data_IF_040868807950
#
_entry.id   IF_040868807950
#
_cell.length_a   1.000
_cell.length_b   1.000
_cell.length_c   1.000
_cell.angle_alpha   90.00
_cell.angle_beta   90.00
_cell.angle_gamma   90.00
#
_symmetry.space_group_name_H-M   'P 1'
#
loop_
_entity.id
_entity.type
_entity.pdbx_description
1 polymer ?
#
# COMPACT_ATOMS: atom_id res chain seq x y z
N UNK A 1 1.84 -36.83 0.71
CA UNK A 1 2.36 -35.91 -0.03
C UNK A 1 2.61 -35.89 -1.61
N UNK A 2 2.46 -35.60 -2.64
CA UNK A 2 3.32 -35.41 -3.77
C UNK A 2 4.63 -34.98 -3.43
N UNK A 3 5.56 -35.34 -3.99
CA UNK A 3 7.10 -34.32 -3.56
C UNK A 3 7.22 -33.67 -4.50
N UNK A 4 6.43 -33.47 -5.62
CA UNK A 4 6.53 -32.27 -6.36
C UNK A 4 5.36 -31.60 -7.11
N UNK A 5 4.91 -30.63 -7.29
CA UNK A 5 3.51 -30.10 -8.09
C UNK A 5 4.68 -29.13 -9.49
N UNK A 6 3.86 -29.21 -10.80
CA UNK A 6 3.93 -28.76 -11.59
C UNK A 6 3.54 -27.30 -11.23
N UNK A 7 4.77 -25.93 -12.24
CA UNK A 7 3.95 -24.89 -12.02
C UNK A 7 3.32 -24.34 -13.35
N UNK A 8 2.99 -23.56 -13.88
CA UNK A 8 2.20 -22.73 -15.16
C UNK A 8 3.10 -23.16 -16.00
N UNK A 9 4.50 -22.97 -16.43
CA UNK A 9 4.77 -23.39 -17.32
C UNK A 9 5.76 -24.95 -17.42
N UNK A 10 4.83 -25.72 -16.66
CA UNK A 10 5.03 -27.20 -16.58
C UNK A 10 6.71 -27.90 -16.48
N UNK A 11 7.20 -27.24 -15.06
CA UNK A 11 8.03 -27.18 -14.77
C UNK A 11 8.24 -27.90 -12.85
N UNK A 12 8.58 -28.99 -12.53
CA UNK A 12 8.51 -29.52 -11.31
C UNK A 12 9.04 -28.72 -10.16
N UNK A 13 8.28 -28.03 -8.96
CA UNK A 13 9.03 -27.80 -7.93
C UNK A 13 8.70 -28.42 -6.45
N UNK A 14 9.78 -28.52 -5.71
CA UNK A 14 10.08 -29.89 -4.70
C UNK A 14 9.12 -29.11 -3.56
N UNK A 15 8.75 -29.87 -2.88
CA UNK A 15 8.27 -29.91 -1.46
C UNK A 15 9.73 -30.55 -0.26
N UNK A 16 10.15 -29.95 0.51
CA UNK A 16 11.15 -30.37 1.16
C UNK A 16 10.82 -31.61 1.66
N UNK A 17 12.00 -32.77 1.73
CA UNK A 17 11.85 -34.09 1.91
C UNK A 17 11.87 -34.27 3.56
N UNK A 18 11.48 -35.35 4.22
CA UNK A 18 11.26 -35.69 5.62
C UNK A 18 12.08 -35.68 6.20
N UNK A 19 12.18 -34.91 7.56
CA UNK A 19 13.47 -34.58 7.98
C UNK A 19 13.65 -36.02 8.88
N UNK A 20 14.88 -36.16 9.09
CA UNK A 20 16.42 -37.26 9.72
C UNK A 20 16.60 -36.88 11.58
N UNK A 21 16.88 -35.39 11.76
CA UNK A 21 17.15 -34.92 12.60
C UNK A 21 15.71 -33.67 13.15
N UNK A 22 15.78 -33.20 14.61
CA UNK A 22 15.03 -32.41 14.74
C UNK A 22 15.86 -31.36 16.29
N UNK A 23 16.25 -30.33 15.83
CA UNK A 23 16.55 -28.94 16.70
C UNK A 23 15.91 -28.24 17.34
N UNK A 24 16.05 -27.46 18.28
CA UNK A 24 15.60 -26.48 19.27
C UNK A 24 16.53 -25.18 19.58
N UNK A 25 16.16 -24.63 18.84
CA UNK A 25 16.81 -23.23 19.87
C UNK A 25 17.28 -22.82 21.49
N UNK A 26 16.26 -23.14 22.06
CA UNK A 26 16.59 -23.45 23.22
C UNK A 26 17.58 -23.69 23.83
N UNK A 27 18.69 -22.59 24.35
CA UNK A 27 19.82 -22.79 25.46
C UNK A 27 21.14 -23.24 23.83
N UNK A 28 20.67 -22.48 22.51
CA UNK A 28 21.61 -22.68 21.24
C UNK A 28 22.63 -21.97 21.30
N UNK A 29 21.95 -20.54 21.90
CA UNK A 29 22.52 -19.10 21.73
C UNK A 29 22.41 -18.46 20.26
N UNK A 30 23.62 -17.72 19.85
CA UNK A 30 22.71 -16.68 18.87
C UNK A 30 22.58 -17.73 17.37
N UNK A 31 23.59 -19.11 17.27
CA UNK A 31 23.31 -19.89 16.06
C UNK A 31 23.17 -21.10 16.58
N UNK A 32 22.68 -21.78 15.96
CA UNK A 32 21.92 -22.86 15.38
C UNK A 32 22.14 -23.75 13.98
N UNK A 33 23.17 -24.91 14.32
CA UNK A 33 23.95 -25.60 13.42
C UNK A 33 22.55 -27.24 13.16
N UNK A 34 22.16 -27.12 12.00
CA UNK A 34 21.59 -29.08 11.63
C UNK A 34 23.42 -29.58 11.32
N UNK A 35 22.97 -30.76 10.50
CA UNK A 35 23.21 -31.50 10.08
C UNK A 35 23.49 -31.32 8.54
N UNK A 36 24.06 -32.46 7.41
CA UNK A 36 24.15 -32.43 5.88
C UNK A 36 23.19 -33.59 5.92
N UNK A 37 22.07 -33.85 6.76
CA UNK A 37 20.51 -34.36 5.90
C UNK A 37 19.55 -33.57 6.46
N UNK A 38 18.52 -33.89 6.12
CA UNK A 38 16.75 -33.17 6.27
C UNK A 38 16.52 -33.22 7.69
N UNK A 39 16.42 -31.68 8.38
CA UNK A 39 16.50 -31.24 9.74
C UNK A 39 15.22 -30.48 9.86
N UNK A 40 14.64 -31.35 10.94
CA UNK A 40 13.43 -29.94 11.30
C UNK A 40 14.34 -29.01 12.27
N UNK A 41 13.96 -27.40 12.23
CA UNK A 41 15.10 -26.77 13.33
C UNK A 41 14.14 -25.77 13.65
N UNK A 42 13.78 -26.03 15.14
CA UNK A 42 12.73 -25.32 15.74
C UNK A 42 13.56 -23.76 16.16
N UNK A 43 12.80 -22.36 16.32
CA UNK A 43 13.43 -21.38 17.00
C UNK A 43 12.98 -21.21 18.26
N UNK A 44 13.26 -20.21 19.35
CA UNK A 44 12.57 -19.78 20.48
C UNK A 44 12.04 -18.17 20.44
N UNK A 45 11.29 -18.11 21.08
CA UNK A 45 10.71 -16.36 21.43
C UNK A 45 11.46 -15.68 22.46
N UNK A 46 12.58 -16.50 23.02
CA UNK A 46 12.93 -15.60 24.10
C UNK A 46 14.71 -16.01 23.44
N UNK A 47 15.35 -16.42 22.26
CA UNK A 47 16.27 -16.97 21.63
C UNK A 47 16.76 -15.58 20.46
N UNK A 48 17.55 -14.86 20.49
CA UNK A 48 17.93 -14.31 19.00
C UNK A 48 18.62 -15.34 18.08
N UNK A 49 17.93 -16.36 17.57
CA UNK A 49 19.38 -16.97 16.92
C UNK A 49 18.68 -17.02 15.25
N UNK A 50 20.22 -17.14 14.51
CA UNK A 50 20.34 -17.57 13.26
C UNK A 50 20.03 -19.04 13.14
N UNK A 51 19.53 -19.58 12.42
CA UNK A 51 19.59 -21.38 12.04
C UNK A 51 20.15 -21.59 10.85
N UNK A 52 20.96 -22.72 10.63
CA UNK A 52 21.07 -23.40 9.27
C UNK A 52 21.24 -24.57 9.57
N UNK A 53 20.37 -25.27 8.22
CA UNK A 53 20.20 -26.18 7.75
C UNK A 53 21.14 -27.28 7.36
N UNK A 54 21.77 -27.08 6.44
CA UNK A 54 23.19 -27.44 6.00
C UNK A 54 23.00 -27.91 4.78
N UNK A 55 22.79 -29.01 3.82
CA UNK A 55 23.01 -29.68 2.62
C UNK A 55 22.03 -30.52 2.43
N UNK A 56 20.87 -30.95 3.16
CA UNK A 56 19.43 -31.59 3.58
C UNK A 56 18.28 -30.40 3.07
N UNK A 57 17.39 -31.41 2.66
CA UNK A 57 15.94 -30.46 2.79
C UNK A 57 15.27 -30.42 3.97
N UNK A 58 15.71 -28.74 4.54
CA UNK A 58 15.59 -28.58 5.70
C UNK A 58 14.30 -27.74 6.08
N UNK A 59 13.42 -27.88 7.04
CA UNK A 59 12.15 -27.11 7.45
C UNK A 59 12.78 -26.44 9.05
N UNK A 60 12.57 -25.11 8.73
CA UNK A 60 12.70 -23.59 9.47
C UNK A 60 11.66 -23.73 9.98
N UNK A 61 11.54 -23.63 11.70
CA UNK A 61 10.54 -23.24 11.84
C UNK A 61 10.51 -21.47 12.99
N UNK A 62 9.69 -20.57 12.38
CA UNK A 62 10.28 -19.14 12.97
C UNK A 62 8.99 -18.90 14.05
N UNK A 63 9.78 -18.95 15.39
CA UNK A 63 8.67 -18.78 16.28
C UNK A 63 8.18 -17.51 16.74
N UNK A 64 9.11 -15.98 16.30
CA UNK A 64 8.92 -14.41 16.74
C UNK A 64 9.92 -13.82 15.69
N UNK A 65 10.00 -12.71 15.44
CA UNK A 65 10.66 -12.03 14.62
C UNK A 65 12.05 -11.56 15.25
N UNK A 66 12.33 -12.27 15.95
CA UNK A 66 14.00 -12.25 16.37
C UNK A 66 14.51 -13.57 15.83
N UNK A 67 14.12 -14.77 15.19
CA UNK A 67 14.37 -15.81 14.86
C UNK A 67 14.74 -15.70 13.24
N UNK A 68 16.11 -16.18 12.53
CA UNK A 68 16.67 -16.40 11.45
C UNK A 68 16.33 -17.78 10.86
N UNK A 69 16.60 -17.47 9.74
CA UNK A 69 16.74 -18.89 9.04
C UNK A 69 18.12 -18.05 7.59
N UNK A 70 19.06 -19.17 7.26
CA UNK A 70 20.05 -18.58 6.76
C UNK A 70 20.52 -20.07 5.83
N UNK A 71 20.14 -20.19 4.42
CA UNK A 71 20.59 -21.35 3.69
C UNK A 71 21.77 -20.33 2.73
N UNK A 72 22.62 -21.76 2.54
CA UNK A 72 23.62 -21.61 1.49
C UNK A 72 23.06 -21.81 0.21
N UNK A 73 23.87 -21.51 -1.37
CA UNK A 73 23.35 -22.08 -2.62
C UNK A 73 23.72 -23.68 -2.44
N UNK A 74 22.42 -24.59 -2.86
CA UNK A 74 22.49 -26.00 -3.30
C UNK A 74 22.38 -26.18 -1.67
N UNK A 75 21.65 -25.91 -0.73
CA UNK A 75 21.62 -26.28 0.47
C UNK A 75 20.65 -27.55 0.38
N UNK A 76 19.84 -27.24 -0.83
CA UNK A 76 18.55 -28.66 -0.63
C UNK A 76 16.91 -28.15 -1.48
N UNK A 77 15.83 -28.52 -1.33
CA UNK A 77 14.82 -27.64 -1.20
C UNK A 77 14.45 -27.56 0.01
N UNK A 78 14.50 -26.04 0.25
CA UNK A 78 14.06 -25.61 1.85
C UNK A 78 12.93 -25.08 2.10
N UNK A 79 12.77 -25.70 3.29
CA UNK A 79 10.96 -24.70 3.81
C UNK A 79 11.22 -23.89 5.26
N UNK A 80 10.69 -22.67 4.76
CA UNK A 80 10.07 -21.94 6.09
C UNK A 80 8.82 -21.86 6.19
N UNK A 81 8.51 -22.04 7.55
CA UNK A 81 7.20 -22.13 8.43
C UNK A 81 7.04 -21.55 9.52
N UNK A 82 6.11 -20.49 9.33
CA UNK A 82 5.66 -19.20 10.87
C UNK A 82 4.61 -19.31 10.35
N UNK A 83 4.01 -18.52 11.61
CA UNK A 83 2.78 -17.88 11.83
C UNK A 83 2.72 -16.12 11.77
N UNK A 84 3.85 -15.54 11.13
CA UNK A 84 3.86 -14.34 10.98
C UNK A 84 4.42 -14.01 9.77
N UNK A 85 3.88 -12.34 9.45
CA UNK A 85 4.09 -12.42 8.05
C UNK A 85 5.68 -12.73 7.33
N UNK A 86 5.89 -12.93 6.32
CA UNK A 86 7.54 -13.51 5.94
C UNK A 86 7.64 -12.79 4.65
N UNK A 87 9.15 -12.56 4.19
CA UNK A 87 9.64 -12.60 3.20
C UNK A 87 10.87 -13.29 2.94
N UNK A 88 10.41 -14.27 2.23
CA UNK A 88 11.49 -15.66 1.81
C UNK A 88 13.30 -15.02 1.44
N UNK A 89 14.37 -15.82 2.30
CA UNK A 89 15.42 -15.20 1.82
C UNK A 89 15.83 -15.73 0.63
N UNK A 90 17.02 -15.30 -0.01
CA UNK A 90 17.70 -15.93 -0.72
C UNK A 90 18.00 -17.56 -0.55
N UNK A 91 18.06 -18.33 -1.35
CA UNK A 91 18.65 -19.92 -1.48
C UNK A 91 17.15 -20.80 -0.60
N UNK A 92 16.06 -20.04 -0.67
CA UNK A 92 15.05 -20.91 -0.07
C UNK A 92 13.66 -20.82 -1.27
N UNK A 93 13.26 -22.35 -1.27
CA UNK A 93 12.12 -22.76 -2.43
C UNK A 93 10.75 -22.70 -1.61
N UNK A 94 10.21 -22.52 -0.56
CA UNK A 94 9.28 -23.14 -0.08
C UNK A 94 8.91 -22.06 0.96
N UNK A 95 7.72 -21.65 1.06
CA UNK A 95 7.29 -20.32 2.51
C UNK A 95 6.03 -21.46 3.10
N UNK A 96 5.79 -21.29 3.87
CA UNK A 96 4.44 -21.65 4.79
C UNK A 96 4.06 -20.66 5.84
N UNK A 97 2.92 -19.64 5.71
CA UNK A 97 2.51 -18.46 6.56
C UNK A 97 1.35 -19.62 7.44
N UNK A 98 1.21 -19.72 8.37
CA UNK A 98 -0.19 -20.40 8.67
C UNK A 98 -1.32 -19.08 9.96
N UNK A 99 -0.49 -17.73 9.78
CA UNK A 99 -1.41 -16.58 10.14
C UNK A 99 -2.37 -16.01 9.57
N UNK A 100 -3.87 -15.72 10.24
CA UNK A 100 -4.41 -14.89 9.37
C UNK A 100 -4.03 -13.34 9.38
N UNK A 101 -4.73 -12.76 7.92
CA UNK A 101 -4.36 -11.65 7.89
C UNK A 101 -3.10 -11.49 7.39
N UNK A 102 -2.05 -12.18 7.10
CA UNK A 102 -0.09 -12.24 7.11
C UNK A 102 -0.26 -11.93 5.46
N UNK A 103 1.24 -11.70 5.14
CA UNK A 103 1.48 -11.71 3.72
C UNK A 103 3.03 -12.65 3.66
N UNK A 104 2.97 -13.63 2.93
CA UNK A 104 3.68 -14.57 2.31
C UNK A 104 4.13 -13.89 0.96
N UNK A 105 5.90 -13.53 0.80
CA UNK A 105 6.30 -13.05 -0.15
C UNK A 105 7.45 -14.24 -0.39
N UNK A 106 7.56 -14.54 -1.80
CA UNK A 106 8.85 -15.48 -1.98
C UNK A 106 9.92 -14.59 -2.66
N UNK A 107 10.67 -15.17 -2.97
CA UNK A 107 11.94 -14.49 -3.58
C UNK A 107 12.16 -14.29 -5.03
N UNK A 108 13.39 -14.56 -6.11
CA UNK A 108 13.90 -14.66 -7.14
C UNK A 108 13.98 -15.92 -7.62
N UNK A 109 13.14 -16.84 -7.55
CA UNK A 109 13.55 -18.31 -7.53
C UNK A 109 12.30 -19.22 -7.72
N UNK A 110 11.90 -19.91 -8.41
CA UNK A 110 10.83 -21.02 -8.01
C UNK A 110 9.91 -21.30 -7.53
N UNK A 111 9.04 -20.71 -6.38
CA UNK A 111 9.15 -20.77 -5.16
C UNK A 111 7.82 -21.68 -4.57
N UNK A 112 7.04 -22.93 -3.94
CA UNK A 112 6.15 -22.68 -3.84
C UNK A 112 5.69 -22.27 -2.25
N UNK A 113 4.56 -21.44 -2.05
CA UNK A 113 3.84 -20.29 -1.35
C UNK A 113 2.71 -21.13 -1.00
N UNK A 114 2.59 -21.18 0.55
CA UNK A 114 1.61 -21.94 1.01
C UNK A 114 0.99 -20.83 2.21
N UNK A 115 -0.17 -20.48 2.30
CA UNK A 115 -1.20 -19.87 3.12
C UNK A 115 -1.39 -21.30 4.05
N UNK A 116 -2.73 -20.53 4.77
CA UNK A 116 -3.02 -21.87 5.75
C UNK A 116 -4.95 -21.05 6.08
N UNK A 117 -5.30 -20.92 6.84
CA UNK A 117 -6.96 -20.68 7.48
C UNK A 117 -6.59 -19.00 7.74
N UNK A 118 -7.52 -18.41 7.01
CA UNK A 118 -7.89 -16.88 7.06
C UNK A 118 -7.07 -16.45 5.55
N UNK A 119 -7.60 -15.05 5.27
CA UNK A 119 -6.64 -14.60 4.33
C UNK A 119 -5.31 -14.21 4.41
N UNK A 120 -4.74 -14.66 3.23
CA UNK A 120 -3.04 -14.15 3.38
C UNK A 120 -3.33 -13.18 2.34
N UNK A 121 -2.20 -12.30 2.02
CA UNK A 121 -1.95 -11.96 0.56
C UNK A 121 -0.43 -12.86 -0.08
N UNK A 122 -0.58 -13.32 -0.76
CA UNK A 122 0.72 -13.64 -1.21
C UNK A 122 1.11 -13.26 -2.28
N UNK A 123 2.76 -13.17 -2.69
CA UNK A 123 3.11 -13.15 -3.55
C UNK A 123 4.32 -13.98 -4.04
N UNK A 124 4.45 -14.33 -5.03
CA UNK A 124 5.37 -15.17 -5.50
C UNK A 124 6.85 -14.74 -5.65
N UNK A 125 6.94 -13.47 -5.45
CA UNK A 125 8.67 -12.86 -5.91
C UNK A 125 8.56 -13.18 -7.44
N UNK A 126 9.96 -13.12 -8.10
CA UNK A 126 10.40 -13.37 -9.39
C UNK A 126 10.22 -15.08 -9.40
N UNK A 127 10.42 -15.60 -10.57
CA UNK A 127 10.05 -17.29 -10.79
C UNK A 127 8.69 -17.51 -11.58
N UNK A 128 8.40 -18.72 -11.18
CA UNK A 128 7.59 -19.55 -12.07
C UNK A 128 7.13 -20.49 -10.77
N UNK A 129 6.16 -19.78 -9.91
CA UNK A 129 5.38 -20.17 -8.67
C UNK A 129 4.52 -20.60 -8.98
N UNK A 130 4.43 -21.28 -7.01
CA UNK A 130 3.02 -22.09 -7.16
C UNK A 130 2.45 -21.64 -5.89
N UNK A 131 1.20 -20.89 -5.91
CA UNK A 131 0.66 -20.25 -4.97
C UNK A 131 -1.00 -20.79 -4.47
N UNK A 132 -0.42 -21.24 -3.14
CA UNK A 132 -1.76 -22.08 -2.73
C UNK A 132 -2.37 -21.02 -1.37
N UNK A 133 -3.98 -21.14 -1.37
CA UNK A 133 -4.15 -19.64 -0.61
C UNK A 133 -4.21 -20.44 0.53
N UNK A 134 -5.11 -21.77 0.44
CA UNK A 134 -5.73 -22.23 1.69
C UNK A 134 -7.15 -21.80 1.99
N UNK A 135 -7.34 -21.62 2.45
CA UNK A 135 -8.50 -20.90 3.11
C UNK A 135 -9.14 -19.50 3.41
N UNK A 136 -10.04 -18.71 3.12
CA UNK A 136 -9.97 -17.27 3.81
C UNK A 136 -10.44 -16.31 2.33
N UNK A 137 -10.12 -15.60 2.31
CA UNK A 137 -10.18 -14.76 0.96
C UNK A 137 -9.13 -14.31 0.80
N UNK A 138 -8.24 -14.44 0.42
CA UNK A 138 -6.74 -14.48 0.09
C UNK A 138 -6.60 -13.32 -1.09
N UNK A 139 -5.62 -12.70 -1.24
CA UNK A 139 -5.05 -11.76 -2.64
C UNK A 139 -3.76 -12.73 -3.12
N UNK A 140 -3.74 -12.43 -4.03
CA UNK A 140 -2.77 -13.05 -5.28
C UNK A 140 -2.08 -11.96 -5.79
N UNK A 141 -0.61 -11.71 -5.91
CA UNK A 141 -0.34 -10.58 -6.25
C UNK A 141 0.87 -11.21 -7.39
N UNK A 142 0.51 -10.54 -8.37
CA UNK A 142 1.13 -10.88 -9.94
C UNK A 142 1.57 -9.30 -10.26
N UNK A 143 3.19 -9.39 -10.32
CA UNK A 143 3.57 -8.89 -11.34
C UNK A 143 4.40 -8.15 -12.37
N UNK A 144 4.11 -6.99 -12.97
CA UNK A 144 4.47 -7.73 -14.37
C UNK A 144 6.64 -7.88 -14.14
N UNK A 145 6.97 -8.84 -14.99
CA UNK A 145 8.57 -9.36 -15.26
C UNK A 145 8.75 -10.27 -14.26
N UNK A 146 7.82 -10.63 -13.23
CA UNK A 146 8.25 -11.55 -12.54
C UNK A 146 7.86 -13.07 -12.58
N UNK A 147 7.35 -13.16 -14.05
CA UNK A 147 7.36 -14.52 -14.43
C UNK A 147 6.11 -14.58 -14.78
N UNK A 148 5.65 -16.24 -14.31
CA UNK A 148 4.78 -17.40 -14.71
C UNK A 148 3.85 -17.77 -13.66
N UNK A 149 2.69 -17.55 -12.92
CA UNK A 149 2.52 -18.40 -11.31
C UNK A 149 1.46 -19.37 -11.68
N UNK A 150 1.17 -19.87 -10.79
CA UNK A 150 0.18 -20.99 -10.97
C UNK A 150 -0.94 -20.62 -9.60
N UNK A 151 -1.94 -20.65 -9.19
CA UNK A 151 -2.95 -20.36 -8.20
C UNK A 151 -3.61 -21.72 -8.19
N UNK A 152 -3.39 -22.44 -7.14
CA UNK A 152 -3.94 -23.72 -7.31
C UNK A 152 -5.01 -24.23 -6.92
N UNK A 153 -6.07 -23.32 -5.86
CA UNK A 153 -7.20 -23.17 -5.35
C UNK A 153 -7.88 -21.94 -5.27
N UNK A 154 -7.91 -21.29 -6.17
CA UNK A 154 -8.69 -20.06 -6.24
C UNK A 154 -10.04 -20.16 -6.14
N UNK A 155 -10.78 -19.41 -5.50
CA UNK A 155 -12.11 -20.19 -4.83
C UNK A 155 -12.83 -18.20 -5.02
N UNK A 156 -14.02 -18.23 -4.42
CA UNK A 156 -14.98 -17.09 -4.99
C UNK A 156 -14.40 -15.72 -4.56
N UNK A 157 -13.69 -16.19 -2.60
CA UNK A 157 -13.49 -15.33 -2.32
C UNK A 157 -12.16 -14.66 -2.08
N UNK A 158 -11.34 -15.12 -3.52
CA UNK A 158 -9.92 -14.82 -3.45
C UNK A 158 -10.13 -13.23 -4.60
N UNK A 159 -8.93 -12.97 -4.25
CA UNK A 159 -8.74 -11.87 -5.13
C UNK A 159 -7.03 -12.14 -6.39
N UNK A 160 -7.36 -11.17 -6.99
CA UNK A 160 -5.72 -11.50 -8.16
C UNK A 160 -5.55 -10.40 -8.24
N UNK A 161 -4.77 -9.19 -7.79
CA UNK A 161 -3.93 -7.68 -8.03
C UNK A 161 -3.21 -8.20 -9.42
N UNK A 162 -3.31 -7.58 -10.46
CA UNK A 162 -2.63 -7.68 -11.73
C UNK A 162 -1.94 -6.42 -11.70
N UNK A 163 -0.39 -6.23 -11.04
CA UNK A 163 0.08 -4.92 -10.91
C UNK A 163 1.14 -4.60 -12.53
N UNK A 164 0.16 -3.70 -12.76
CA UNK A 164 1.69 -3.19 -14.60
C UNK A 164 1.26 -3.92 -15.65
N UNK A 165 -0.01 -4.73 -15.52
CA UNK A 165 0.01 -6.01 -17.02
C UNK A 165 -1.25 -4.64 -18.07
N UNK A 166 -1.63 -3.67 -17.56
CA UNK A 166 -2.10 -2.96 -18.57
C UNK A 166 -3.73 -3.41 -19.00
N UNK A 167 -4.07 -4.82 -18.30
CA UNK A 167 -5.78 -4.57 -17.90
C UNK A 167 -6.60 -4.03 -17.12
N UNK A 168 -7.36 -3.47 -17.80
CA UNK A 168 -8.27 -2.59 -17.05
C UNK A 168 -9.82 -3.14 -16.88
N UNK A 169 -10.32 -3.95 -17.33
CA UNK A 169 -11.73 -4.65 -17.33
C UNK A 169 -11.71 -5.49 -17.22
N UNK A 170 -12.72 -6.85 -16.75
CA UNK A 170 -13.22 -7.76 -16.44
C UNK A 170 -13.41 -8.42 -18.05
N UNK A 171 -13.72 -7.68 -18.65
CA UNK A 171 -13.57 -8.58 -20.58
C UNK A 171 -12.53 -8.63 -21.09
N UNK A 172 -11.45 -7.67 -20.61
CA UNK A 172 -10.34 -7.86 -21.59
C UNK A 172 -9.59 -8.97 -20.56
N UNK A 173 -9.86 -9.56 -19.02
CA UNK A 173 -9.31 -10.63 -18.45
C UNK A 173 -9.91 -12.10 -19.45
N UNK A 174 -11.51 -12.20 -19.53
CA UNK A 174 -11.41 -13.14 -20.45
C UNK A 174 -11.31 -13.17 -21.71
N UNK A 175 -10.96 -12.21 -22.30
CA UNK A 175 -10.60 -12.05 -24.16
C UNK A 175 -8.95 -12.60 -23.98
N UNK A 176 -8.43 -12.50 -22.62
CA UNK A 176 -6.95 -13.00 -22.87
C UNK A 176 -6.81 -14.45 -22.38
N UNK A 177 -7.74 -14.96 -21.58
CA UNK A 177 -8.09 -15.96 -21.01
C UNK A 177 -7.95 -17.42 -22.01
N UNK A 178 -7.55 -18.55 -21.85
CA UNK A 178 -7.52 -19.66 -22.31
C UNK A 178 -7.96 -20.66 -21.72
N UNK A 179 -8.81 -21.79 -21.70
CA UNK A 179 -9.49 -23.04 -21.45
C UNK A 179 -8.07 -24.03 -21.67
N UNK A 180 -7.50 -24.74 -20.93
CA UNK A 180 -6.69 -25.34 -21.19
C UNK A 180 -6.83 -26.79 -20.23
N UNK A 181 -7.39 -27.89 -20.49
CA UNK A 181 -7.69 -29.25 -20.02
C UNK A 181 -8.72 -28.68 -18.86
N UNK A 182 -8.52 -29.23 -17.45
CA UNK A 182 -9.12 -28.34 -16.16
C UNK A 182 -8.78 -27.35 -15.73
N UNK A 183 -7.85 -26.48 -16.69
CA UNK A 183 -7.08 -25.27 -16.26
C UNK A 183 -7.46 -24.04 -16.72
N UNK A 184 -7.66 -23.21 -16.54
CA UNK A 184 -7.78 -21.57 -16.99
C UNK A 184 -6.41 -20.97 -16.67
N UNK A 185 -6.05 -20.47 -18.69
CA UNK A 185 -4.82 -20.00 -18.44
C UNK A 185 -4.92 -18.54 -18.67
N UNK A 186 -4.58 -17.21 -17.99
CA UNK A 186 -4.73 -15.78 -18.66
C UNK A 186 -3.10 -15.46 -18.97
N UNK A 187 -3.36 -15.29 -20.28
CA UNK A 187 -2.18 -14.49 -21.35
C UNK A 187 -1.84 -12.45 -20.69
N UNK A 188 -0.99 -13.11 -19.51
CA UNK A 188 -0.75 -11.08 -19.43
C UNK A 188 0.26 -10.75 -20.18
N UNK A 189 0.79 -11.12 -21.50
CA UNK A 189 1.85 -10.84 -22.85
C UNK A 189 3.28 -10.91 -22.15
N UNK A 190 3.95 -10.65 -23.17
CA UNK A 190 5.75 -10.76 -22.88
C UNK A 190 5.85 -12.20 -22.65
N UNK A 191 4.85 -12.97 -22.62
CA UNK A 191 5.13 -14.64 -22.25
C UNK A 191 5.09 -15.00 -20.84
N UNK A 192 4.39 -14.04 -20.48
CA UNK A 192 4.17 -13.91 -18.80
C UNK A 192 2.31 -15.29 -18.71
N UNK A 193 2.13 -15.49 -17.93
CA UNK A 193 0.63 -16.04 -17.35
C UNK A 193 0.92 -16.20 -16.14
N UNK A 194 -0.79 -16.16 -16.03
CA UNK A 194 -1.39 -16.82 -14.55
C UNK A 194 -2.07 -17.88 -14.91
N UNK A 195 -2.10 -19.06 -14.21
CA UNK A 195 -2.79 -20.33 -14.35
C UNK A 195 -3.50 -20.48 -13.52
N UNK A 196 -4.89 -20.54 -13.69
CA UNK A 196 -6.02 -21.18 -12.07
C UNK A 196 -6.50 -22.83 -12.31
N UNK A 197 -5.87 -22.95 -11.37
CA UNK A 197 -5.98 -24.95 -11.18
C UNK A 197 -7.53 -24.97 -11.60
N UNK A 198 -7.77 -26.15 -11.97
CA UNK A 198 -9.11 -26.62 -11.98
C UNK A 198 -10.32 -25.50 -12.21
N UNK A 199 -10.20 -24.40 -12.51
CA UNK A 199 -11.02 -23.35 -13.18
C UNK A 199 -11.66 -23.52 -14.23
N UNK A 200 -13.02 -22.57 -14.49
CA UNK A 200 -13.45 -22.47 -16.03
C UNK A 200 -13.37 -20.96 -15.86
N UNK A 201 -13.70 -20.28 -17.08
CA UNK A 201 -13.83 -18.85 -17.26
C UNK A 201 -15.43 -18.10 -16.30
N UNK A 202 -16.29 -19.02 -16.18
CA UNK A 202 -17.77 -19.05 -15.92
C UNK A 202 -17.30 -19.27 -14.25
N UNK A 203 -16.09 -19.61 -13.67
CA UNK A 203 -16.53 -19.44 -11.97
C UNK A 203 -15.56 -18.04 -11.83
N UNK A 204 -15.28 -17.18 -12.64
CA UNK A 204 -14.80 -16.17 -12.20
C UNK A 204 -15.55 -15.01 -12.38
N UNK A 205 -15.47 -14.19 -11.52
CA UNK A 205 -16.05 -12.59 -10.96
C UNK A 205 -15.35 -11.58 -11.09
N UNK A 206 -15.46 -10.33 -11.70
CA UNK A 206 -15.33 -8.98 -12.17
C UNK A 206 -14.50 -8.49 -10.53
N UNK A 207 -15.35 -8.43 -9.66
CA UNK A 207 -14.80 -8.49 -8.10
C UNK A 207 -13.64 -9.33 -7.80
N UNK A 208 -13.08 -9.91 -8.18
CA UNK A 208 -12.28 -11.24 -8.10
C UNK A 208 -10.82 -10.00 -8.59
N UNK A 209 -11.03 -9.36 -9.53
CA UNK A 209 -9.70 -8.81 -10.07
C UNK A 209 -9.59 -7.23 -10.28
N UNK A 210 -8.01 -6.94 -9.17
CA UNK A 210 -7.85 -5.84 -8.62
C UNK A 210 -6.75 -5.30 -10.09
N UNK A 211 -7.44 -4.61 -11.43
CA UNK A 211 -6.97 -4.04 -12.26
C UNK A 211 -6.50 -2.83 -12.29
N UNK A 212 -5.69 -2.31 -13.21
CA UNK A 212 -5.50 -1.03 -13.67
C UNK A 212 -6.19 0.15 -14.24
N UNK A 213 -6.30 1.13 -13.17
CA UNK A 213 -6.97 2.46 -13.67
C UNK A 213 -7.40 3.03 -15.11
N UNK A 214 -8.61 2.61 -15.67
CA UNK A 214 -8.46 3.03 -16.82
C UNK A 214 -8.76 4.38 -16.79
N UNK A 215 -7.38 5.05 -16.95
CA UNK A 215 -7.50 7.13 -17.76
C UNK A 215 -8.02 7.83 -18.67
N UNK A 216 -8.62 6.81 -20.01
CA UNK A 216 -9.23 7.18 -20.91
C UNK A 216 -10.57 7.34 -20.42
N UNK A 217 -11.15 7.61 -18.98
CA UNK A 217 -12.14 8.42 -18.74
C UNK A 217 -12.16 9.24 -18.19
N UNK A 218 -10.68 10.02 -18.35
CA UNK A 218 -10.35 10.90 -16.77
C UNK A 218 -9.82 12.54 -17.57
N UNK A 219 -10.64 13.53 -17.19
CA UNK A 219 -9.94 14.48 -17.58
C UNK A 219 -9.32 15.22 -16.65
N UNK A 220 -8.27 16.13 -16.65
CA UNK A 220 -7.57 16.86 -16.00
C UNK A 220 -8.27 17.83 -15.22
N UNK A 221 -8.63 17.86 -14.27
CA UNK A 221 -9.66 19.07 -13.28
C UNK A 221 -8.87 19.86 -12.49
N UNK A 222 -7.45 19.34 -11.91
CA UNK A 222 -6.58 20.19 -11.03
C UNK A 222 -5.12 19.50 -11.22
N UNK A 223 -3.73 20.32 -11.46
CA UNK A 223 -2.86 20.00 -10.86
C UNK A 223 -1.53 21.21 -10.39
N UNK A 224 -1.29 20.55 -10.05
CA UNK A 224 0.25 21.05 -9.20
C UNK A 224 1.43 20.22 -9.24
N UNK A 225 2.39 20.76 -9.94
CA UNK A 225 3.62 20.21 -10.70
C UNK A 225 4.80 20.50 -9.33
N UNK A 226 4.19 21.20 -8.31
CA UNK A 226 5.25 22.11 -7.47
C UNK A 226 6.81 22.44 -8.26
N UNK A 227 6.92 22.87 -9.60
CA UNK A 227 7.54 23.94 -9.89
C UNK A 227 7.95 25.53 -8.64
N UNK A 228 6.71 25.23 -8.11
CA UNK A 228 6.78 26.59 -6.74
C UNK A 228 5.83 25.95 -6.33
N UNK A 229 5.67 26.61 -4.90
CA UNK A 229 4.96 26.07 -3.81
C UNK A 229 4.16 27.79 -4.03
N UNK A 230 2.50 27.66 -4.63
CA UNK A 230 1.90 28.92 -4.45
C UNK A 230 0.73 29.04 -2.76
N UNK A 231 1.71 29.88 -1.95
CA UNK A 231 0.68 29.53 -0.49
C UNK A 231 -0.41 30.33 -1.09
N UNK A 232 -1.49 30.54 -0.16
CA UNK A 232 -2.73 31.58 -0.07
C UNK A 232 -2.10 32.60 0.44
N UNK A 233 -2.91 33.80 -0.22
CA UNK A 233 -2.62 35.22 0.41
C UNK A 233 -3.80 35.73 -0.16
N UNK A 234 -5.07 35.79 0.68
CA UNK A 234 -6.45 36.32 0.25
C UNK A 234 -7.34 35.42 -0.03
N UNK A 235 -7.26 35.95 -1.63
CA UNK A 235 -8.04 35.08 -2.67
C UNK A 235 -7.46 34.65 -3.98
N UNK A 236 -6.27 34.69 -3.92
CA UNK A 236 -4.83 34.29 -4.16
C UNK A 236 -4.07 33.12 -3.88
N UNK A 237 -3.52 31.79 -5.06
CA UNK A 237 -3.06 31.11 -4.61
C UNK A 237 -3.52 29.98 -4.72
N UNK A 238 -2.62 28.56 -4.28
CA UNK A 238 -3.63 27.30 -4.28
C UNK A 238 -3.74 26.85 -2.93
N UNK A 239 -2.55 26.92 -2.13
CA UNK A 239 -2.66 26.32 -0.71
C UNK A 239 -2.40 26.82 0.38
N UNK A 240 -3.37 26.48 1.58
CA UNK A 240 -3.56 26.65 2.57
C UNK A 240 -2.67 26.01 3.69
N UNK A 241 -1.75 26.77 4.60
CA UNK A 241 -0.89 26.47 5.39
C UNK A 241 -1.74 25.71 6.59
N UNK A 242 -2.34 25.99 6.75
CA UNK A 242 -3.26 26.04 7.96
C UNK A 242 -4.82 25.25 8.01
N UNK A 243 -5.30 24.78 8.46
CA UNK A 243 -7.01 24.21 8.89
C UNK A 243 -7.71 25.65 8.47
N UNK A 244 -8.70 25.57 7.92
CA UNK A 244 -9.59 27.00 7.78
C UNK A 244 -10.18 27.50 8.94
N UNK A 245 -10.10 26.54 10.26
CA UNK A 245 -10.73 27.27 11.45
C UNK A 245 -9.34 27.30 12.25
N UNK A 246 -8.63 26.88 12.18
CA UNK A 246 -7.44 26.67 12.91
C UNK A 246 -6.77 28.56 12.78
N UNK A 247 -6.60 29.19 13.99
CA UNK A 247 -5.67 30.57 14.37
C UNK A 247 -4.49 30.31 13.40
N UNK A 248 -4.22 32.02 13.00
CA UNK A 248 -3.38 32.08 12.14
C UNK A 248 -1.71 31.67 11.96
N UNK A 249 -1.36 31.32 13.53
CA UNK A 249 -0.31 30.92 14.03
C UNK A 249 -0.01 29.20 13.64
N UNK A 250 -1.09 28.51 12.63
CA UNK A 250 -1.60 27.24 12.80
C UNK A 250 -2.10 26.43 13.58
N UNK A 251 -2.35 24.69 13.74
CA UNK A 251 -2.69 24.62 14.73
C UNK A 251 -2.07 22.74 14.50
N UNK A 252 -2.40 21.62 15.52
CA UNK A 252 -2.37 20.86 15.61
C UNK A 252 -4.15 19.94 14.91
N UNK A 253 -4.08 18.88 14.54
CA UNK A 253 -5.36 17.97 15.10
C UNK A 253 -5.35 17.36 16.62
N UNK A 254 -6.04 18.13 17.89
CA UNK A 254 -5.46 17.94 18.68
C UNK A 254 -6.48 16.59 19.65
N UNK A 255 -7.47 15.89 18.58
CA UNK A 255 -7.79 14.73 19.05
C UNK A 255 -7.22 13.90 18.77
N UNK A 256 -6.46 13.74 17.94
CA UNK A 256 -5.59 12.81 17.35
C UNK A 256 -4.42 12.01 18.16
N UNK A 257 -4.13 13.06 19.24
CA UNK A 257 -3.11 12.71 20.13
C UNK A 257 -1.45 12.83 19.10
N UNK A 258 -1.49 14.08 17.83
CA UNK A 258 -0.80 14.40 17.73
C UNK A 258 0.33 15.19 18.24
N UNK A 259 1.54 14.82 17.70
CA UNK A 259 2.88 15.88 18.78
C UNK A 259 3.38 16.89 18.11
N UNK A 260 3.44 16.99 16.70
CA UNK A 260 3.86 18.10 16.15
C UNK A 260 2.78 19.52 16.23
N UNK A 261 3.36 20.69 15.97
CA UNK A 261 2.44 21.65 15.39
C UNK A 261 2.45 22.14 14.14
N UNK A 262 1.68 22.48 13.63
CA UNK A 262 1.45 22.48 11.80
C UNK A 262 1.51 24.20 12.00
N UNK A 263 3.00 24.40 11.11
CA UNK A 263 3.35 25.44 11.03
C UNK A 263 2.64 26.25 9.56
N UNK A 264 1.97 27.34 10.26
CA UNK A 264 1.69 28.39 8.72
C UNK A 264 3.41 29.53 8.91
N UNK A 265 3.79 29.40 7.54
CA UNK A 265 4.73 30.36 7.05
C UNK A 265 4.50 31.79 7.14
N UNK A 266 3.39 31.95 6.91
CA UNK A 266 2.43 33.46 6.96
C UNK A 266 2.68 33.97 8.30
N UNK A 267 2.61 33.39 9.10
CA UNK A 267 2.09 34.29 10.20
C UNK A 267 4.39 34.18 11.19
N UNK A 268 4.45 35.12 10.86
CA UNK A 268 5.49 36.35 11.14
C UNK A 268 6.52 35.56 12.18
N UNK A 269 5.86 35.44 13.94
CA UNK A 269 6.42 34.30 14.76
C UNK A 269 7.06 33.31 14.82
N UNK A 270 6.53 32.20 13.46
CA UNK A 270 6.80 31.37 13.68
C UNK A 270 7.65 30.70 12.31
N UNK A 271 7.56 31.80 11.19
CA UNK A 271 8.14 31.91 9.65
C UNK A 271 9.24 31.09 9.81
N UNK A 272 10.50 31.35 10.32
CA UNK A 272 10.88 30.54 10.57
C UNK A 272 11.45 29.06 10.31
N UNK A 273 10.30 28.56 11.03
CA UNK A 273 10.35 27.18 11.25
C UNK A 273 9.51 26.75 9.89
N UNK A 274 9.21 26.72 8.44
CA UNK A 274 8.76 27.09 7.65
C UNK A 274 8.76 25.00 7.41
N UNK A 275 8.24 24.51 7.10
CA UNK A 275 8.50 23.33 6.98
C UNK A 275 8.44 23.12 5.22
N UNK A 276 7.97 23.64 4.45
CA UNK A 276 8.12 23.23 3.01
C UNK A 276 9.06 23.82 2.40
N UNK A 277 9.93 23.43 1.29
CA UNK A 277 11.20 23.59 0.35
C UNK A 277 10.70 23.26 -1.15
N UNK A 278 10.67 23.56 -1.97
CA UNK A 278 10.69 23.33 -3.09
C UNK A 278 12.17 23.43 -4.31
N UNK A 279 12.12 22.32 -4.88
CA UNK A 279 13.54 21.93 -5.57
C UNK A 279 13.37 20.51 -6.60
N UNK A 280 12.92 21.29 -7.75
CA UNK A 280 13.49 20.24 -8.87
C UNK A 280 11.88 19.81 -9.11
N UNK A 281 11.31 20.56 -9.30
CA UNK A 281 9.79 20.29 -9.45
C UNK A 281 9.21 19.34 -8.33
N UNK A 282 9.74 18.72 -6.99
CA UNK A 282 9.45 18.32 -5.71
C UNK A 282 9.55 19.61 -4.55
N UNK A 283 8.15 19.27 -4.09
CA UNK A 283 7.72 19.89 -2.89
C UNK A 283 8.36 18.59 -1.71
N UNK A 284 8.70 19.06 -0.67
CA UNK A 284 9.49 18.42 0.19
C UNK A 284 8.31 19.20 1.41
N UNK A 285 7.84 18.39 2.62
CA UNK A 285 6.96 18.59 3.74
C UNK A 285 8.15 17.83 4.92
N UNK A 286 8.39 18.97 5.61
CA UNK A 286 8.75 18.18 6.52
C UNK A 286 8.87 18.01 8.06
N UNK A 287 9.28 17.14 9.22
CA UNK A 287 8.69 16.91 10.07
C UNK A 287 10.29 17.10 11.38
N UNK A 288 9.69 18.01 12.06
CA UNK A 288 11.21 18.52 13.00
C UNK A 288 11.26 18.31 14.67
N UNK A 289 12.28 18.25 14.78
CA UNK A 289 11.99 19.07 16.21
C UNK A 289 11.79 20.19 16.58
N UNK A 290 10.90 20.76 17.38
CA UNK A 290 10.49 22.79 17.58
C UNK A 290 12.04 22.65 18.26
N UNK A 291 11.89 24.61 17.70
CA UNK A 291 13.48 24.69 18.59
C UNK A 291 12.93 25.59 19.80
N UNK A 292 13.60 25.69 21.06
CA UNK A 292 13.10 26.69 21.37
C UNK A 292 12.59 28.02 21.87
N UNK A 293 13.27 28.81 20.60
CA UNK A 293 12.69 29.99 20.17
C UNK A 293 10.82 30.25 20.07
N UNK A 294 10.71 29.20 19.52
CA UNK A 294 9.36 29.02 18.79
C UNK A 294 8.10 28.46 19.88
N UNK A 295 8.90 27.62 21.03
CA UNK A 295 8.10 26.92 22.18
C UNK A 295 6.79 27.55 22.58
N UNK A 296 6.90 28.62 22.84
CA UNK A 296 5.74 29.77 23.52
C UNK A 296 4.42 29.69 22.35
N UNK A 297 5.01 30.14 21.08
CA UNK A 297 4.21 30.19 20.01
C UNK A 297 3.53 28.94 19.15
N UNK A 298 3.56 27.94 20.13
CA UNK A 298 3.54 26.43 19.49
C UNK A 298 2.71 25.57 20.79
N UNK A 299 2.31 26.23 21.52
CA UNK A 299 2.32 25.88 23.02
C UNK A 299 2.78 25.07 23.42
N UNK A 300 4.23 24.78 23.36
CA UNK A 300 5.43 23.60 24.02
C UNK A 300 4.95 22.13 23.19
N UNK A 301 4.82 22.46 22.10
CA UNK A 301 4.38 21.19 21.24
C UNK A 301 6.16 20.92 21.22
N UNK A 302 6.31 19.37 20.70
CA UNK A 302 7.96 18.60 20.66
C UNK A 302 8.28 19.29 19.37
N UNK A 303 7.36 18.66 18.24
CA UNK A 303 7.55 18.94 16.86
C UNK A 303 7.17 20.08 15.92
N UNK A 304 7.59 20.39 15.21
CA UNK A 304 7.09 21.35 13.73
C UNK A 304 6.94 20.42 12.25
N UNK A 305 5.71 20.74 11.91
CA UNK A 305 5.90 19.83 10.51
C UNK A 305 4.69 20.80 9.63
N UNK A 306 4.60 20.36 8.83
CA UNK A 306 3.21 20.77 7.42
C UNK A 306 2.09 20.36 7.05
N UNK A 307 1.76 21.35 6.74
CA UNK A 307 -0.13 20.79 6.27
C UNK A 307 0.05 21.51 4.83
N UNK A 308 -0.78 21.22 4.02
CA UNK A 308 -1.52 21.90 2.65
C UNK A 308 -2.66 21.70 2.62
N UNK A 309 -3.50 22.70 2.41
CA UNK A 309 -5.00 22.46 1.39
C UNK A 309 -5.29 23.12 0.81
N UNK A 310 -6.64 22.44 0.18
CA UNK A 310 -7.03 23.99 -1.25
C UNK A 310 -8.02 24.24 -1.03
N UNK A 311 -8.97 23.71 0.58
CA UNK A 311 -10.35 24.58 0.96
C UNK A 311 -10.29 26.09 0.33
N UNK A 312 -11.47 26.29 0.00
CA UNK A 312 -11.56 27.79 -0.63
C UNK A 312 -10.86 28.34 -2.35
N UNK A 313 -10.13 26.78 -2.44
CA UNK A 313 -9.03 26.74 -4.08
C UNK A 313 -9.68 26.11 -4.99
N UNK A 314 -9.94 25.05 -4.66
CA UNK A 314 -10.28 23.97 -5.11
C UNK A 314 -11.19 22.80 -4.90
N UNK A 315 -12.28 22.47 -4.45
CA UNK A 315 -13.20 21.28 -4.05
C UNK A 315 -13.85 20.75 -5.59
N UNK A 316 -13.98 19.69 -5.71
CA UNK A 316 -15.02 19.01 -6.64
C UNK A 316 -16.00 17.91 -5.54
N UNK A 317 -16.98 17.29 -6.49
CA UNK A 317 -17.27 15.92 -6.33
C UNK A 317 -17.09 15.09 -7.00
N UNK A 318 -16.69 13.94 -6.95
CA UNK A 318 -16.67 13.19 -7.73
C UNK A 318 -15.04 13.36 -8.13
N UNK A 319 -14.21 12.00 -8.99
CA UNK A 319 -13.47 12.28 -9.80
C UNK A 319 -12.15 10.88 -9.48
N UNK A 320 -11.00 11.41 -9.97
CA UNK A 320 -9.75 10.69 -9.58
C UNK A 320 -8.89 11.72 -8.44
N UNK A 321 -8.72 11.46 -7.65
CA UNK A 321 -7.66 12.34 -6.82
C UNK A 321 -6.10 11.80 -6.78
N UNK A 322 -5.16 11.78 -7.22
CA UNK A 322 -3.56 11.46 -6.65
C UNK A 322 -2.54 12.28 -6.41
N UNK A 323 -1.75 11.52 -5.68
CA UNK A 323 -0.78 12.04 -5.26
C UNK A 323 0.98 11.21 -5.71
N UNK A 324 1.29 11.76 -6.41
CA UNK A 324 3.08 11.15 -6.75
C UNK A 324 4.07 11.49 -5.25
N UNK A 325 4.07 10.38 -4.48
CA UNK A 325 4.80 11.26 -3.70
C UNK A 325 5.90 9.80 -3.31
N UNK A 326 7.35 10.23 -2.17
CA UNK A 326 7.65 9.53 -1.64
C UNK A 326 7.07 9.44 0.13
N UNK A 327 7.11 8.56 0.31
CA UNK A 327 6.67 8.76 1.56
C UNK A 327 7.90 8.12 3.06
N UNK A 328 7.82 8.96 3.85
CA UNK A 328 8.79 8.76 5.45
C UNK A 328 8.75 7.31 5.98
N UNK A 329 9.56 7.04 6.15
CA UNK A 329 9.50 5.69 7.25
C UNK A 329 10.30 5.86 8.32
N UNK A 330 10.25 6.25 9.14
CA UNK A 330 10.82 7.16 10.26
C UNK A 330 9.38 6.43 11.48
N UNK A 331 9.72 5.94 12.58
CA UNK A 331 8.87 5.26 13.20
C UNK A 331 8.22 6.93 14.30
N UNK A 332 6.84 7.11 14.28
CA UNK A 332 6.20 7.85 14.88
C UNK A 332 5.73 9.46 13.63
N UNK A 333 5.74 8.88 12.56
CA UNK A 333 5.66 9.70 11.60
C UNK A 333 4.53 9.45 10.55
N UNK A 334 3.51 9.96 10.47
CA UNK A 334 2.41 10.02 9.88
C UNK A 334 1.52 10.60 8.53
N UNK A 335 2.17 10.59 7.35
CA UNK A 335 1.85 11.28 6.14
C UNK A 335 0.57 10.67 5.65
N UNK A 336 -0.28 11.93 5.24
CA UNK A 336 -1.57 11.41 4.43
C UNK A 336 -1.73 12.34 3.69
N UNK A 337 -2.90 12.16 2.87
CA UNK A 337 -3.32 12.58 1.15
C UNK A 337 -4.61 12.14 1.32
N UNK A 338 -5.45 13.09 1.50
CA UNK A 338 -6.82 13.30 2.24
C UNK A 338 -8.16 14.02 1.62
N UNK A 339 -9.08 13.93 1.46
CA UNK A 339 -10.21 14.75 1.68
C UNK A 339 -10.71 15.08 2.28
N UNK A 340 -11.71 16.52 2.76
CA UNK A 340 -12.79 17.03 3.39
C UNK A 340 -13.73 17.49 2.51
N UNK A 341 -15.12 17.73 3.37
CA UNK A 341 -16.44 18.54 2.70
C UNK A 341 -16.14 20.33 2.63
N UNK A 342 -16.38 20.26 1.60
CA UNK A 342 -16.26 22.09 1.30
C UNK A 342 -16.56 23.01 2.68
N UNK A 343 -17.83 22.67 2.87
CA UNK A 343 -18.67 23.29 3.62
C UNK A 343 -18.57 23.21 5.37
N UNK A 344 -17.00 22.41 5.15
CA UNK A 344 -16.36 22.25 7.23
C UNK A 344 -16.81 21.46 7.74
N UNK A 345 -18.25 20.25 7.17
CA UNK A 345 -18.95 19.99 7.94
C UNK A 345 -17.77 18.22 7.91
N UNK A 346 -18.30 17.04 9.06
CA UNK A 346 -17.28 16.20 9.62
C UNK A 346 -18.20 15.04 10.31
N UNK A 347 -17.85 14.03 10.00
CA UNK A 347 -17.84 13.50 8.78
C UNK A 347 -18.77 13.71 7.82
N UNK A 348 -18.64 13.44 6.03
CA UNK A 348 -17.58 12.25 5.76
C UNK A 348 -16.34 12.71 5.74
N UNK A 349 -15.70 11.65 5.72
CA UNK A 349 -13.66 12.23 5.15
C UNK A 349 -13.23 11.13 4.13
N UNK A 350 -12.63 11.29 3.43
CA UNK A 350 -11.98 9.86 2.37
C UNK A 350 -10.82 10.14 2.38
N UNK A 351 -9.68 9.33 3.11
CA UNK A 351 -8.38 9.15 3.13
C UNK A 351 -8.03 8.32 1.62
N UNK A 352 -7.13 8.76 0.60
CA UNK A 352 -6.55 8.43 -0.31
C UNK A 352 -5.82 7.70 0.07
N UNK A 353 -4.55 8.20 1.05
CA UNK A 353 -3.79 7.27 1.17
C UNK A 353 -3.37 7.73 3.13
N UNK A 354 -3.08 6.98 3.95
CA UNK A 354 -2.41 6.91 5.31
C UNK A 354 -1.07 6.45 5.74
N UNK A 355 0.00 6.29 6.32
CA UNK A 355 0.56 5.54 6.09
C UNK A 355 1.32 5.83 7.40
N UNK A 356 2.20 5.01 8.12
CA UNK A 356 3.04 5.25 9.41
C UNK A 356 4.32 4.54 9.46
N UNK A 357 5.27 5.31 9.58
CA UNK A 357 6.58 4.65 9.39
C UNK A 357 6.97 3.90 10.14
N UNK A 358 6.25 3.22 10.60
CA UNK A 358 6.83 1.91 11.38
C UNK A 358 6.28 0.77 10.71
N UNK A 359 5.28 1.08 9.42
CA UNK A 359 4.66 0.02 9.10
C UNK A 359 4.59 0.86 7.87
N UNK A 360 6.07 0.88 6.96
CA UNK A 360 5.92 1.33 5.64
C UNK A 360 5.23 0.96 4.46
N UNK A 361 5.46 -0.65 4.43
CA UNK A 361 4.79 -1.04 3.23
C UNK A 361 3.22 -1.51 3.68
N UNK A 362 2.27 -0.14 4.67
CA UNK A 362 1.26 -0.76 4.80
C UNK A 362 0.40 0.72 4.18
N UNK A 363 -0.14 0.76 2.68
CA UNK A 363 -1.15 2.22 2.28
C UNK A 363 -2.22 2.06 3.39
N UNK A 364 -2.54 2.57 4.35
CA UNK A 364 -4.13 2.80 4.90
C UNK A 364 -5.36 3.90 3.62
N UNK A 365 -5.86 3.16 3.46
CA UNK A 365 -7.32 3.59 2.34
C UNK A 365 -8.32 3.94 3.44
N UNK A 366 -9.13 4.31 3.38
CA UNK A 366 -9.86 5.10 4.67
C UNK A 366 -10.92 5.79 4.34
N UNK A 367 -12.46 5.30 4.57
CA UNK A 367 -13.85 6.42 4.06
C UNK A 367 -14.47 6.43 5.79
N UNK A 368 -14.62 7.45 6.14
CA UNK A 368 -15.56 7.57 7.10
C UNK A 368 -17.03 8.25 6.39
N UNK A 369 -18.12 8.45 7.18
CA UNK A 369 -19.29 8.35 7.54
C UNK A 369 -19.78 8.29 8.51
N UNK A 370 -21.33 9.31 8.74
CA UNK A 370 -21.97 9.87 10.42
C UNK A 370 -23.27 9.21 9.25
N UNK A 371 -23.07 8.79 7.84
CA UNK A 371 -24.40 7.92 7.60
C UNK A 371 -25.15 7.50 9.04
N UNK A 372 -26.54 7.58 9.40
CA UNK A 372 -27.01 6.16 10.50
C UNK A 372 -27.16 6.95 11.46
N UNK A 373 -26.52 8.10 11.64
CA UNK A 373 -26.58 8.88 12.53
C UNK A 373 -25.14 8.65 13.59
N UNK A 374 -24.35 7.96 13.81
CA UNK A 374 -23.07 7.39 14.38
C UNK A 374 -22.44 7.69 13.15
N UNK A 375 -20.67 7.65 13.98
CA UNK A 375 -18.98 8.10 12.85
C UNK A 375 -18.74 6.56 13.02
N UNK A 376 -18.88 6.04 11.15
CA UNK A 376 -18.46 4.50 10.80
C UNK A 376 -17.37 4.83 10.29
N UNK A 377 -16.12 4.07 10.05
CA UNK A 377 -14.97 3.99 9.75
C UNK A 377 -14.70 2.44 8.81
N UNK A 378 -14.50 2.78 7.46
CA UNK A 378 -14.24 1.30 6.69
C UNK A 378 -13.06 1.84 6.12
N UNK A 379 -12.00 0.59 7.02
CA UNK A 379 -10.67 0.92 6.45
C UNK A 379 -9.64 -0.65 6.00
N UNK A 380 -8.82 -0.50 4.83
CA UNK A 380 -7.94 -1.18 4.27
C UNK A 380 -7.16 -1.15 4.23
N UNK A 381 -6.47 -2.23 5.20
CA UNK A 381 -4.72 -1.69 5.85
C UNK A 381 -3.98 -2.52 4.36
N UNK A 382 -4.00 -2.01 3.14
CA UNK A 382 -3.22 -2.70 2.13
C UNK A 382 -1.64 -2.72 1.91
N UNK A 383 -1.31 -4.46 1.91
CA UNK A 383 -0.09 -4.61 1.81
C UNK A 383 0.52 -4.58 0.69
N UNK A 384 1.65 -4.18 0.50
CA UNK A 384 2.17 -3.65 -0.95
C UNK A 384 3.91 -4.37 -0.52
N UNK A 385 4.18 -4.81 -1.65
CA UNK A 385 5.55 -5.12 -1.67
C UNK A 385 7.16 -4.27 -1.15
N UNK A 386 6.68 -2.78 -1.57
CA UNK A 386 7.53 -1.62 -1.31
C UNK A 386 6.63 -0.48 -1.67
N UNK A 387 7.52 0.70 -0.78
CA UNK A 387 6.86 2.54 -0.54
C UNK A 387 7.76 3.24 -0.66
N UNK A 388 9.00 2.31 -0.97
CA UNK A 388 10.32 2.75 -1.51
C UNK A 388 10.59 3.83 -3.03
N UNK A 389 10.68 4.98 -2.16
CA UNK A 389 10.73 6.14 -3.57
C UNK A 389 9.63 7.01 -4.26
N UNK A 390 9.37 7.40 -4.96
CA UNK A 390 8.29 7.96 -5.48
C UNK A 390 6.83 6.72 -6.07
N UNK A 391 5.69 6.76 -5.11
CA UNK A 391 4.77 6.28 -5.92
C UNK A 391 3.41 6.69 -6.11
N UNK A 392 2.88 6.70 -7.34
CA UNK A 392 1.29 7.01 -7.43
C UNK A 392 0.09 6.44 -6.23
N UNK A 393 -0.18 7.67 -5.51
CA UNK A 393 -1.34 7.06 -4.87
C UNK A 393 -2.35 7.49 -5.05
N UNK A 394 -3.85 6.93 -5.31
CA UNK A 394 -5.06 7.63 -5.58
C UNK A 394 -6.42 7.06 -5.25
N UNK A 395 -7.78 7.84 -5.72
CA UNK A 395 -8.85 7.47 -5.48
C UNK A 395 -9.73 7.44 -6.74
N UNK A 396 -10.36 6.72 -7.29
CA UNK A 396 -11.21 7.27 -7.75
C UNK A 396 -12.89 6.87 -7.15
N UNK A 397 -13.06 7.91 -6.92
CA UNK A 397 -14.61 8.14 -6.18
C UNK A 397 -15.52 8.92 -7.20
N UNK A 398 -16.86 7.56 -7.24
CA UNK A 398 -18.05 8.20 -8.14
C UNK A 398 -19.25 8.01 -7.19
N UNK A 399 -20.32 8.17 -7.72
CA UNK A 399 -21.72 8.02 -7.15
C UNK A 399 -21.78 6.86 -5.99
N UNK A 400 -21.05 6.04 -6.84
CA UNK A 400 -21.85 4.32 -6.35
C UNK A 400 -20.52 4.14 -5.49
N UNK A 401 -19.25 3.89 -5.74
CA UNK A 401 -18.09 3.79 -5.29
C UNK A 401 -16.81 4.38 -5.38
N UNK A 402 -16.26 4.01 -4.15
CA UNK A 402 -15.17 4.15 -3.75
C UNK A 402 -13.94 3.61 -4.25
N UNK A 403 -12.88 3.56 -4.83
CA UNK A 403 -11.57 2.07 -5.76
C UNK A 403 -10.45 3.19 -5.10
N UNK A 404 -9.74 2.40 -4.48
CA UNK A 404 -8.31 3.27 -3.93
C UNK A 404 -7.24 2.65 -5.46
N UNK A 405 -6.34 3.14 -5.30
CA UNK A 405 -5.28 2.85 -6.23
C UNK A 405 -4.07 2.93 -5.59
N UNK A 406 -2.88 2.36 -6.04
CA UNK A 406 -1.52 2.15 -5.67
C UNK A 406 -0.74 1.73 -7.02
N UNK A 407 0.02 2.67 -7.38
CA UNK A 407 0.52 2.38 -8.77
C UNK A 407 -0.22 2.10 -9.91
N UNK A 408 -1.30 2.48 -9.65
CA UNK A 408 -2.35 2.34 -10.83
C UNK A 408 -3.15 1.35 -10.88
N UNK A 409 -2.93 0.49 -9.80
CA UNK A 409 -3.48 -0.53 -10.04
C UNK A 409 -5.01 -0.51 -8.63
N UNK A 410 -6.12 -0.66 -8.73
CA UNK A 410 -6.99 -0.84 -7.86
C UNK A 410 -6.55 -2.15 -6.59
N UNK A 411 -6.39 -1.57 -5.30
CA UNK A 411 -6.31 -2.06 -4.36
C UNK A 411 -7.41 -2.61 -3.06
N UNK A 412 -8.16 -1.56 -3.32
CA UNK A 412 -9.61 -1.72 -2.16
C UNK A 412 -10.32 -0.73 -2.78
N UNK A 413 -12.13 -1.20 -2.55
CA UNK A 413 -13.42 -0.56 -3.02
C UNK A 413 -14.36 -0.63 -1.87
N UNK A 414 -15.00 -0.06 -1.87
CA UNK A 414 -15.83 0.46 -0.88
C UNK A 414 -17.22 1.05 -1.67
N UNK A 415 -18.47 0.74 -1.04
CA UNK A 415 -19.81 1.97 -1.58
C UNK A 415 -19.27 3.22 -1.16
N UNK A 416 -20.08 4.20 -1.92
CA UNK A 416 -19.58 5.66 -1.36
C UNK A 416 -20.98 6.12 -0.80
N UNK A 417 -20.71 6.51 0.75
CA UNK A 417 -21.54 7.00 1.63
C UNK A 417 -22.59 7.53 1.45
N UNK A 418 -23.76 7.32 1.75
CA UNK A 418 -24.96 8.49 1.12
C UNK A 418 -24.76 9.98 1.69
N UNK A 419 -23.30 10.09 2.62
CA UNK A 419 -23.68 11.20 3.00
C UNK A 419 -22.32 12.33 2.62
N UNK A 420 -21.61 11.66 1.63
CA UNK A 420 -20.45 11.36 0.75
C UNK A 420 -20.69 11.95 -0.73
N UNK A 421 -21.63 13.21 -0.68
CA UNK A 421 -22.18 13.31 -2.62
C UNK A 421 -21.91 14.63 -2.16
N UNK A 422 -21.22 15.06 -1.55
CA UNK A 422 -21.16 17.10 -1.80
C UNK A 422 -19.35 17.36 -2.02
N UNK A 423 -19.05 18.57 -2.50
CA UNK A 423 -17.94 19.01 -2.93
C UNK A 423 -16.64 18.81 -1.70
N UNK A 424 -15.79 18.20 -1.90
CA UNK A 424 -14.78 17.85 -1.17
C UNK A 424 -13.48 18.50 -1.67
N UNK A 425 -12.70 19.23 -0.91
CA UNK A 425 -11.33 19.58 -0.80
C UNK A 425 -10.20 18.76 -0.49
N UNK A 426 -8.82 18.82 -1.02
CA UNK A 426 -7.82 18.07 -0.66
C UNK A 426 -6.99 18.57 0.95
N UNK A 427 -5.90 17.96 1.11
CA UNK A 427 -5.23 17.92 2.13
C UNK A 427 -3.76 17.11 2.17
N UNK A 428 -2.36 17.17 2.37
CA UNK A 428 -1.78 16.71 2.29
C UNK A 428 -0.89 17.38 3.36
N UNK A 429 -0.55 16.17 4.65
CA UNK A 429 0.27 16.48 5.50
C UNK A 429 1.16 15.40 6.10
N UNK A 430 1.89 15.36 6.78
CA UNK A 430 3.10 14.87 7.45
C UNK A 430 2.83 15.29 8.71
N UNK A 431 1.75 14.56 9.70
CA UNK A 431 1.82 14.21 11.19
C UNK A 431 2.88 13.80 11.69
N UNK A 432 3.24 13.93 13.12
CA UNK A 432 4.11 13.13 14.12
C UNK A 432 3.14 12.73 15.19
N UNK A 433 3.15 11.38 15.68
CA UNK A 433 2.57 11.05 17.12
C UNK A 433 1.38 10.24 16.51
N UNK A 434 0.04 10.31 17.57
CA UNK A 434 -1.02 9.86 16.99
C UNK A 434 -0.88 8.36 16.56
N UNK A 435 -1.54 7.94 15.83
CA UNK A 435 -1.87 6.76 15.29
C UNK A 435 0.12 5.81 15.20
N UNK A 436 0.93 6.91 14.87
CA UNK A 436 1.73 6.15 14.36
C UNK A 436 2.92 6.19 15.58
N UNK A 437 2.21 6.44 16.59
CA UNK A 437 2.69 6.55 18.19
C UNK A 437 4.27 7.61 18.22
N UNK A 438 4.81 7.67 19.02
CA UNK A 438 6.44 8.25 19.52
C UNK A 438 7.29 8.05 18.42
N UNK A 439 8.11 8.96 17.60
CA UNK A 439 9.41 9.09 17.40
C UNK A 439 10.12 8.07 18.51
N UNK A 440 11.31 6.90 17.87
CA UNK A 440 11.86 6.56 19.09
C UNK A 440 13.15 6.87 19.28
N UNK A 441 13.68 8.20 18.23
CA UNK A 441 14.89 8.39 18.28
C UNK A 441 14.60 10.28 18.73
N UNK A 442 13.24 10.81 18.54
CA UNK A 442 12.84 12.05 18.47
C UNK A 442 12.82 12.80 17.28
N UNK A 443 12.86 12.33 16.30
CA UNK A 443 13.25 12.87 15.08
C UNK A 443 14.76 13.68 14.69
N UNK A 444 15.72 13.38 15.48
CA UNK A 444 17.04 14.04 15.44
C UNK A 444 17.70 14.15 14.43
N UNK A 445 17.22 13.78 13.04
CA UNK A 445 17.55 14.35 11.90
C UNK A 445 16.59 14.39 10.90
N UNK A 446 15.26 14.89 11.63
CA UNK A 446 14.35 15.05 11.30
C UNK A 446 13.54 14.24 10.28
N UNK A 447 12.22 14.10 9.64
CA UNK A 447 11.80 13.34 8.44
C UNK A 447 11.46 14.23 7.04
N UNK A 448 10.99 13.81 6.28
CA UNK A 448 10.61 14.19 5.11
C UNK A 448 9.78 13.81 4.26
N UNK A 449 8.54 14.30 3.68
CA UNK A 449 7.67 13.40 2.54
C UNK A 449 8.43 14.47 1.50
N UNK A 450 8.48 13.74 0.12
CA UNK A 450 8.61 14.39 -0.52
C UNK A 450 7.57 14.32 -1.96
N UNK A 451 6.99 15.03 -2.47
CA UNK A 451 5.71 15.04 -3.42
C UNK A 451 6.17 15.65 -5.00
N UNK A 452 5.97 14.76 -5.60
CA UNK A 452 6.36 15.31 -7.42
C UNK A 452 5.00 15.81 -7.91
N UNK A 453 3.76 15.82 -7.70
CA UNK A 453 2.70 16.08 -8.16
C UNK A 453 1.04 16.22 -7.28
N UNK A 454 0.49 16.69 -6.86
CA UNK A 454 -1.14 16.49 -6.82
C UNK A 454 -1.91 16.74 -7.87
N UNK A 455 -2.60 15.60 -8.45
CA UNK A 455 -3.59 16.13 -9.39
C UNK A 455 -5.21 15.65 -8.97
N UNK A 456 -6.26 16.16 -9.71
CA UNK A 456 -7.72 15.71 -9.55
C UNK A 456 -7.48 15.76 -10.80
N UNK A 457 -9.09 14.60 -11.47
CA UNK A 457 -9.64 14.59 -12.27
C UNK A 457 -11.42 14.69 -12.61
N UNK A 458 -11.86 15.01 -13.45
CA UNK A 458 -13.09 14.69 -13.74
C UNK A 458 -13.33 13.37 -14.62
N UNK A 459 -14.29 12.98 -13.83
CA UNK A 459 -15.15 11.77 -14.62
C UNK A 459 -15.66 12.21 -16.11
N UNK A 460 -15.80 11.16 -17.37
CA UNK A 460 -16.05 11.69 -18.35
C UNK A 460 -17.74 12.00 -18.41
N UNK A 461 -18.52 11.23 -17.39
CA UNK A 461 -20.24 11.25 -17.31
C UNK A 461 -20.43 12.48 -16.40
N UNK A 462 -19.40 13.05 -15.68
CA UNK A 462 -19.54 14.21 -15.25
C UNK A 462 -20.11 15.93 -15.38
N UNK A 463 -21.36 15.77 -15.00
CA UNK A 463 -21.66 17.44 -15.48
C UNK A 463 -20.90 18.50 -15.86
N UNK A 464 -19.71 18.46 -15.29
CA UNK A 464 -18.25 19.11 -15.36
C UNK A 464 -17.92 19.11 -16.84
N UNK A 465 -17.72 17.59 -17.13
CA UNK A 465 -17.40 17.49 -18.86
C UNK A 465 -18.11 17.93 -19.78
N UNK A 466 -19.22 17.99 -19.40
CA UNK A 466 -20.29 18.54 -20.66
C UNK A 466 -20.34 19.76 -20.38
N UNK A 467 -19.91 20.59 -18.89
CA UNK A 467 -20.01 22.08 -19.53
C UNK A 467 -18.42 22.34 -20.46
N UNK A 468 -17.43 21.61 -20.30
CA UNK A 468 -16.28 22.02 -20.72
C UNK A 468 -16.32 21.65 -22.44
N UNK A 469 -16.93 20.59 -22.64
CA UNK A 469 -17.34 20.06 -24.42
C UNK A 469 -18.40 21.61 -24.69
N UNK A 470 -19.38 22.12 -24.01
CA UNK A 470 -19.91 23.09 -24.66
C UNK A 470 -19.17 24.12 -24.43
N UNK A 471 -18.21 24.27 -24.03
CA UNK A 471 -17.72 25.68 -24.23
C UNK A 471 -16.51 25.51 -25.49
N UNK A 472 -16.02 24.38 -25.65
CA UNK A 472 -15.15 24.39 -26.83
C UNK A 472 -15.83 23.90 -27.82
N UNK A 473 -17.09 24.07 -28.08
CA UNK A 473 -17.71 24.32 -29.04
C UNK A 473 -18.37 25.68 -30.21
N UNK A 474 -17.86 26.42 -29.37
CA UNK A 474 -18.74 27.80 -29.91
C UNK A 474 -18.10 28.91 -30.17
N UNK A 475 -16.57 28.77 -31.04
CA UNK A 475 -16.07 29.51 -31.15
C UNK A 475 -15.48 28.99 -33.19
N UNK A 476 -16.51 29.32 -33.94
CA UNK A 476 -16.37 29.64 -35.21
C UNK A 476 -17.42 30.16 -35.68
N UNK A 477 -17.35 31.23 -36.04
CA UNK A 477 -18.21 32.35 -37.06
C UNK A 477 -18.19 33.51 -36.93
N UNK A 478 -17.90 34.36 -37.33
CA UNK A 478 -17.56 35.87 -37.82
C UNK A 478 -16.63 35.63 -39.31
#
# INVERSE_FOLDING_TARGET
>A
MAKSIQNAVGQPLFYSGASTAWFSATGSGPVLNGTSGNDSIWGDSSVNVTMHGGTGDDIYYLYSAINRAAEAPGGGTDTINTWMSYTLPENFENLTVTGAGRYAFGNAQDNIISGASGSQTIDGGAGNDVLIGGGGADTFLVTKGHGSDLIVDFSSDDTVRLNSYGLSSFEQVLAHSTQEGANLRLDLGSGESLVFANTQASDLHASQFQLTLDRSQLALSFDDEFNSLSLRSGDQGTWDAKFWWAPDRGSPLTGNGELQWYINPSYAPTASANPFSVSNGVLTISAEPASQAIQAQINGYDYTSGLLTTHSSFAQTYGYFEIRADMPSEQGVWPAFWLLPEDGSWPPELDVVEMRGQEPNVVNATVHSDHGGAHTITSFPVKVGSTEGFHNYGVLWDEDHITWYFDDVAVAQADTPEDMHDPMYMLVNLAVGGAAGTPSNGLANGSEMHIDYIRAYTLADSPLHAATEATASNDWHI
#
